data_IF_353888054387
#
_entry.id   IF_353888054387
#
_cell.length_a   1.000
_cell.length_b   1.000
_cell.length_c   1.000
_cell.angle_alpha   90.00
_cell.angle_beta   90.00
_cell.angle_gamma   90.00
#
_symmetry.space_group_name_H-M   'P 1'
#
loop_
_entity.id
_entity.type
_entity.pdbx_description
1 polymer ?
#
# COMPACT_ATOMS: atom_id res chain seq x y z
N UNK A 1 -32.11 9.56 34.19
CA UNK A 1 -32.44 10.07 32.90
C UNK A 1 -30.54 10.69 32.42
N UNK A 2 -29.95 11.23 33.52
CA UNK A 2 -28.86 11.63 32.43
C UNK A 2 -28.21 10.59 32.59
N UNK A 3 -27.77 9.88 33.12
CA UNK A 3 -27.04 8.28 32.95
C UNK A 3 -27.28 7.48 31.57
N UNK A 4 -28.28 7.53 31.43
CA UNK A 4 -29.18 7.68 30.09
C UNK A 4 -28.46 7.73 28.64
N UNK A 5 -28.47 9.37 28.76
CA UNK A 5 -28.34 9.96 28.18
C UNK A 5 -26.96 10.40 27.82
N UNK A 6 -25.56 9.92 28.69
CA UNK A 6 -24.27 9.86 28.94
C UNK A 6 -24.53 8.52 27.74
N UNK A 7 -24.75 7.46 27.99
CA UNK A 7 -24.70 6.08 26.96
C UNK A 7 -25.40 6.23 25.80
N UNK A 8 -26.00 7.00 25.64
CA UNK A 8 -26.34 6.98 24.04
C UNK A 8 -25.78 8.25 22.99
N UNK A 9 -25.20 8.84 24.50
CA UNK A 9 -23.81 9.83 23.47
C UNK A 9 -22.56 9.18 23.64
N UNK A 10 -21.90 8.31 24.09
CA UNK A 10 -21.06 7.23 23.78
C UNK A 10 -21.37 6.46 23.02
N UNK A 11 -22.50 5.51 22.59
CA UNK A 11 -22.77 5.19 21.02
C UNK A 11 -22.99 5.40 20.40
N UNK A 12 -23.24 6.73 20.06
CA UNK A 12 -23.14 7.52 18.87
C UNK A 12 -21.41 7.90 18.07
N UNK A 13 -20.91 7.90 19.34
CA UNK A 13 -18.96 8.28 19.03
C UNK A 13 -18.51 7.03 18.73
N UNK A 14 -18.84 5.41 18.37
CA UNK A 14 -18.35 3.89 18.70
C UNK A 14 -18.75 3.78 16.89
N UNK A 15 -19.15 4.96 15.86
CA UNK A 15 -19.02 4.58 14.42
C UNK A 15 -17.97 5.10 13.90
N UNK A 16 -16.34 3.94 14.66
CA UNK A 16 -15.48 4.08 13.51
C UNK A 16 -15.96 4.23 12.43
N UNK A 17 -15.57 4.97 11.53
CA UNK A 17 -15.39 5.11 9.99
C UNK A 17 -13.90 3.85 9.56
N UNK A 18 -14.36 2.88 9.34
CA UNK A 18 -13.58 1.96 8.31
C UNK A 18 -13.12 2.91 7.40
N UNK A 19 -12.17 3.29 7.47
CA UNK A 19 -11.47 3.54 6.08
C UNK A 19 -11.60 2.95 5.43
N UNK A 20 -12.87 3.44 4.16
CA UNK A 20 -13.21 2.72 2.76
C UNK A 20 -12.19 2.68 1.51
N UNK A 21 -11.35 0.95 1.58
CA UNK A 21 -10.82 0.76 0.34
C UNK A 21 -11.39 1.19 -0.39
N UNK A 22 -10.86 2.26 -1.17
CA UNK A 22 -11.20 2.97 -2.50
C UNK A 22 -10.90 2.13 -3.88
N UNK A 23 -11.83 1.67 -4.59
CA UNK A 23 -11.47 1.13 -5.77
C UNK A 23 -11.10 2.21 -6.77
N UNK A 24 -9.94 1.66 -7.38
CA UNK A 24 -9.36 2.34 -8.51
C UNK A 24 -10.10 1.96 -9.87
N UNK A 25 -10.67 3.33 -10.17
CA UNK A 25 -11.33 3.63 -11.60
C UNK A 25 -10.82 2.55 -12.43
N UNK A 26 -11.38 1.33 -13.62
CA UNK A 26 -11.00 1.06 -14.42
C UNK A 26 -10.59 1.98 -15.57
N UNK A 27 -10.98 3.25 -15.72
CA UNK A 27 -10.60 4.19 -16.77
C UNK A 27 -9.06 5.13 -16.34
N UNK A 28 -8.62 4.07 -15.41
CA UNK A 28 -6.85 4.42 -15.30
C UNK A 28 -6.49 3.45 -15.73
N UNK A 29 -6.07 3.03 -16.64
CA UNK A 29 -6.38 1.91 -17.60
C UNK A 29 -4.50 1.43 -17.24
N UNK A 30 -3.69 2.56 -17.12
CA UNK A 30 -1.91 2.41 -16.99
C UNK A 30 -1.39 2.11 -16.07
N UNK A 31 -2.33 2.13 -14.61
CA UNK A 31 -1.31 1.52 -13.81
C UNK A 31 -2.05 -0.07 -13.70
N UNK A 32 -3.26 -0.50 -14.52
CA UNK A 32 -3.65 -1.67 -14.54
C UNK A 32 -2.71 -2.40 -15.53
N UNK A 33 -2.67 -2.14 -16.85
CA UNK A 33 -1.70 -2.53 -18.01
C UNK A 33 -0.39 -2.42 -17.66
N UNK A 34 0.04 -1.47 -16.27
CA UNK A 34 1.94 -1.79 -15.68
C UNK A 34 1.81 -2.78 -14.84
N UNK A 35 0.71 -3.19 -14.00
CA UNK A 35 0.09 -4.46 -12.94
C UNK A 35 0.21 -5.67 -13.88
N UNK A 36 -0.32 -5.78 -15.17
CA UNK A 36 -0.46 -6.86 -16.20
C UNK A 36 0.84 -7.26 -16.40
N UNK A 37 1.41 -6.53 -17.03
CA UNK A 37 2.96 -6.67 -17.61
C UNK A 37 3.78 -7.38 -16.30
N UNK A 38 3.75 -6.72 -15.10
CA UNK A 38 4.69 -7.26 -14.06
C UNK A 38 4.06 -8.84 -14.20
N UNK A 39 2.60 -8.79 -13.27
CA UNK A 39 2.18 -9.97 -13.33
C UNK A 39 2.54 -11.41 -14.75
N UNK A 40 2.60 -10.64 -15.87
CA UNK A 40 2.96 -12.01 -17.16
C UNK A 40 4.66 -12.00 -16.87
N UNK A 41 5.41 -10.89 -16.78
CA UNK A 41 6.32 -11.49 -16.04
C UNK A 41 7.29 -12.01 -15.27
N UNK A 42 6.21 -12.52 -14.47
CA UNK A 42 6.29 -13.09 -13.29
C UNK A 42 7.29 -12.21 -11.93
N UNK A 43 6.77 -11.07 -12.03
CA UNK A 43 7.57 -10.04 -11.48
C UNK A 43 6.60 -10.02 -10.00
N UNK A 44 5.15 -10.32 -10.17
CA UNK A 44 4.54 -10.23 -8.70
C UNK A 44 3.43 -10.88 -8.85
N UNK A 45 3.30 -11.68 -8.29
CA UNK A 45 2.03 -12.99 -8.32
C UNK A 45 1.07 -12.15 -7.92
N UNK A 46 -0.42 -11.88 -8.45
CA UNK A 46 -1.64 -11.85 -8.06
C UNK A 46 -2.57 -12.99 -7.69
N UNK A 47 -2.87 -12.60 -6.66
CA UNK A 47 -4.12 -13.83 -5.80
C UNK A 47 -5.43 -13.61 -6.20
N UNK A 48 -5.63 -12.24 -6.68
CA UNK A 48 -6.93 -12.09 -7.01
C UNK A 48 -7.21 -11.48 -8.67
N UNK A 49 -8.09 -12.12 -9.66
CA UNK A 49 -8.47 -11.56 -11.18
C UNK A 49 -9.43 -10.64 -10.97
N UNK A 50 -10.04 -10.46 -9.79
CA UNK A 50 -11.35 -9.53 -9.67
C UNK A 50 -10.77 -8.35 -9.70
N UNK A 51 -11.79 -7.76 -10.32
CA UNK A 51 -11.38 -5.83 -10.74
C UNK A 51 -12.88 -5.24 -10.64
N UNK A 52 -12.70 -3.93 -10.29
CA UNK A 52 -11.37 -3.21 -9.80
C UNK A 52 -10.58 -3.65 -8.70
N UNK A 53 -9.02 -3.37 -8.61
CA UNK A 53 -8.53 -3.27 -7.38
C UNK A 53 -8.62 -2.04 -6.61
N UNK A 54 -8.39 -2.26 -5.21
CA UNK A 54 -8.37 -1.06 -4.48
C UNK A 54 -7.64 -0.64 -4.42
N UNK A 55 -7.18 0.88 -4.06
CA UNK A 55 -5.69 1.46 -4.07
C UNK A 55 -4.40 0.75 -3.27
N UNK A 56 -5.16 -0.05 -2.18
CA UNK A 56 -4.29 -0.94 -1.00
C UNK A 56 -3.84 -2.22 -2.22
N UNK A 57 -4.63 -2.45 -2.97
CA UNK A 57 -4.57 -3.75 -3.79
C UNK A 57 -3.39 -3.54 -4.82
N UNK A 58 -3.06 -2.52 -5.62
CA UNK A 58 -2.53 -1.69 -5.90
C UNK A 58 -1.33 -1.32 -5.54
N UNK A 59 -0.83 -0.52 -4.26
CA UNK A 59 0.13 -0.27 -3.70
C UNK A 59 0.87 -1.59 -2.74
N UNK A 60 0.12 -2.41 -2.85
CA UNK A 60 0.58 -3.82 -2.23
C UNK A 60 1.36 -4.72 -3.58
N UNK A 61 0.52 -4.37 -4.76
CA UNK A 61 1.76 -5.10 -5.68
C UNK A 61 2.57 -4.67 -6.19
N UNK A 62 2.53 -3.31 -6.01
CA UNK A 62 3.57 -1.83 -6.41
C UNK A 62 4.93 -2.65 -5.49
N UNK A 63 5.38 -2.64 -4.24
CA UNK A 63 5.62 -2.66 -3.44
C UNK A 63 6.63 -4.37 -3.39
N UNK A 64 5.69 -5.08 -4.11
CA UNK A 64 5.99 -6.61 -4.55
C UNK A 64 6.80 -6.56 -6.01
N UNK A 65 6.35 -5.88 -6.45
CA UNK A 65 7.41 -5.45 -7.53
C UNK A 65 8.94 -4.66 -6.84
N UNK A 66 8.88 -3.94 -6.29
CA UNK A 66 9.60 -3.20 -5.82
C UNK A 66 10.75 -4.25 -4.67
N UNK A 67 10.31 -5.30 -3.92
CA UNK A 67 11.24 -6.28 -3.81
C UNK A 67 11.71 -7.08 -4.66
N UNK A 68 10.89 -7.14 -5.62
CA UNK A 68 11.73 -8.40 -6.90
C UNK A 68 12.36 -7.31 -7.82
N UNK A 69 13.45 -6.30 -7.67
CA UNK A 69 13.81 -4.87 -8.22
C UNK A 69 15.03 -5.50 -9.39
N UNK A 70 15.25 -6.85 -8.83
CA UNK A 70 16.27 -7.19 -9.63
C UNK A 70 15.68 -8.11 -11.28
N UNK A 71 14.52 -7.96 -11.00
CA UNK A 71 14.05 -8.91 -12.12
C UNK A 71 13.05 -7.57 -13.21
N UNK A 72 13.07 -6.11 -13.02
CA UNK A 72 12.70 -5.20 -13.44
C UNK A 72 13.93 -5.32 -14.64
N UNK A 73 12.96 -4.42 -15.72
CA UNK A 73 13.69 -3.95 -16.60
C UNK A 73 13.88 -2.43 -16.27
N UNK A 74 15.13 -1.49 -16.75
CA UNK A 74 15.12 -0.14 -16.59
C UNK A 74 13.47 0.37 -16.66
N UNK A 75 13.35 0.47 -17.52
CA UNK A 75 11.87 1.31 -18.03
C UNK A 75 10.62 0.93 -16.88
N UNK A 76 10.56 -0.72 -16.43
CA UNK A 76 9.47 -1.03 -15.93
C UNK A 76 10.10 -0.34 -14.23
N UNK A 77 11.33 -0.70 -14.31
CA UNK A 77 12.00 0.45 -12.80
C UNK A 77 11.02 1.93 -12.55
N UNK A 78 11.62 3.09 -13.67
CA UNK A 78 11.15 4.04 -13.75
C UNK A 78 9.74 4.33 -13.74
N UNK A 79 9.12 3.77 -14.09
CA UNK A 79 7.50 3.51 -14.13
C UNK A 79 7.03 2.64 -13.04
N UNK A 80 7.64 1.80 -12.37
CA UNK A 80 7.21 1.57 -10.70
C UNK A 80 7.43 2.58 -10.04
N UNK A 81 8.65 3.43 -10.19
CA UNK A 81 9.00 4.85 -9.41
C UNK A 81 8.00 5.55 -9.21
N UNK A 82 7.19 6.02 -10.44
CA UNK A 82 6.19 7.03 -10.49
C UNK A 82 5.50 6.27 -9.96
N UNK A 83 4.77 5.28 -9.72
CA UNK A 83 3.46 4.71 -9.24
C UNK A 83 3.64 4.63 -7.91
N UNK A 84 4.67 4.08 -7.61
CA UNK A 84 5.30 4.06 -5.76
C UNK A 84 4.75 5.63 -5.20
N UNK A 85 5.20 6.28 -6.25
CA UNK A 85 5.15 8.22 -5.56
C UNK A 85 3.69 8.54 -5.19
N UNK A 86 2.93 8.15 -6.37
CA UNK A 86 1.42 8.31 -6.76
C UNK A 86 0.13 7.54 -5.80
N UNK A 87 0.92 6.25 -5.09
CA UNK A 87 0.47 5.49 -4.21
C UNK A 87 0.98 6.19 -2.80
N UNK A 88 1.96 6.50 -2.64
CA UNK A 88 2.59 6.66 -1.61
C UNK A 88 2.13 6.45 0.11
N UNK A 89 0.71 7.48 0.39
CA UNK A 89 -0.27 7.39 1.34
C UNK A 89 -0.23 6.04 1.57
N UNK A 90 -0.95 5.11 0.91
CA UNK A 90 -1.26 3.69 0.56
C UNK A 90 0.40 2.73 0.85
N UNK A 91 1.26 2.87 0.50
CA UNK A 91 2.81 2.47 0.72
C UNK A 91 2.88 2.69 2.11
N UNK A 92 3.11 3.76 2.82
CA UNK A 92 3.42 4.24 4.40
C UNK A 92 2.99 3.33 4.89
N UNK A 93 1.05 2.91 4.70
CA UNK A 93 0.61 2.65 5.58
C UNK A 93 0.97 1.32 5.95
N UNK A 94 1.35 0.56 4.75
CA UNK A 94 1.68 -0.50 4.75
C UNK A 94 2.82 -1.22 4.95
N UNK A 95 4.12 0.13 5.02
CA UNK A 95 4.99 0.08 5.61
C UNK A 95 5.38 -0.11 6.88
N UNK A 96 4.49 1.03 7.30
CA UNK A 96 4.22 1.21 8.93
C UNK A 96 3.96 0.23 10.07
N UNK A 97 2.69 -1.08 9.04
CA UNK A 97 2.48 -1.79 9.71
C UNK A 97 3.30 -3.47 9.44
N UNK A 98 4.15 -3.01 8.30
CA UNK A 98 5.07 -4.01 8.45
C UNK A 98 6.40 -4.09 9.47
N UNK A 99 6.60 -2.53 9.62
CA UNK A 99 8.10 -2.06 10.34
C UNK A 99 7.53 -2.44 11.65
N UNK A 100 5.98 -2.35 12.63
CA UNK A 100 6.19 -2.82 13.87
C UNK A 100 6.66 -4.38 13.90
N UNK A 101 6.71 -5.10 12.96
CA UNK A 101 7.13 -6.55 13.24
C UNK A 101 8.55 -7.12 13.08
N UNK A 102 9.46 -5.68 11.98
CA UNK A 102 10.94 -6.03 12.11
C UNK A 102 11.66 -5.10 12.95
N UNK A 103 12.37 -6.37 13.93
CA UNK A 103 13.16 -6.14 14.56
C UNK A 103 13.58 -4.78 14.73
N UNK A 104 14.29 -3.56 15.62
CA UNK A 104 14.67 -2.60 16.26
C UNK A 104 15.96 -2.75 15.37
N UNK A 105 16.43 -3.21 14.76
CA UNK A 105 18.08 -3.08 14.86
C UNK A 105 18.83 -2.69 13.61
N UNK A 106 17.57 -2.61 13.07
CA UNK A 106 18.42 -2.09 11.06
C UNK A 106 18.34 -0.83 11.34
N UNK A 107 17.70 0.09 11.92
CA UNK A 107 17.52 1.78 11.75
C UNK A 107 18.51 2.63 12.64
N UNK A 108 19.43 1.95 13.23
CA UNK A 108 20.44 2.82 14.09
C UNK A 108 21.94 3.02 13.55
N UNK A 109 21.94 2.06 12.10
CA UNK A 109 23.15 2.29 11.70
C UNK A 109 23.55 3.54 10.33
N UNK A 110 22.44 3.95 10.18
CA UNK A 110 22.50 5.35 9.18
C UNK A 110 22.99 6.41 9.33
N UNK A 111 22.96 6.97 10.63
CA UNK A 111 23.05 8.10 11.28
C UNK A 111 24.57 8.58 11.75
N UNK A 112 25.85 7.18 12.03
CA UNK A 112 26.90 7.57 12.25
C UNK A 112 28.02 7.27 11.04
N UNK A 113 28.00 8.79 10.56
CA UNK A 113 28.99 8.64 9.81
C UNK A 113 29.48 10.21 9.58
N UNK A 114 30.34 10.78 10.24
CA UNK A 114 30.81 12.09 10.57
C UNK A 114 32.44 11.95 9.89
N UNK A 115 32.49 12.25 8.54
CA UNK A 115 33.85 13.09 8.18
C UNK A 115 33.72 13.79 7.23
#
# INVERSE_FOLDING_TARGET
MKRLSIFIFICLFVHISWAQNIPVPLSYTKVYDFIDELITDGVVSNQTAIRPYTRNQIADLLIQAQRADSLLSKRQAEELKFYLNEFALENDMMVDNHVQYSDHRTFSLSLADPQ
#
